data_IF_221319427274
#
_entry.id   IF_221319427274
#
_cell.length_a   1.000
_cell.length_b   1.000
_cell.length_c   1.000
_cell.angle_alpha   90.00
_cell.angle_beta   90.00
_cell.angle_gamma   90.00
#
_symmetry.space_group_name_H-M   'P 1'
#
loop_
_entity.id
_entity.type
_entity.pdbx_description
1 polymer ?
#
# COMPACT_ATOMS: atom_id res chain seq x y z
N UNK A 1 -23.63 13.13 82.55
CA UNK A 1 -22.45 13.55 81.95
C UNK A 1 -22.05 12.05 80.99
N UNK A 2 -22.76 12.27 79.94
CA UNK A 2 -22.77 10.47 79.18
C UNK A 2 -22.21 11.78 77.46
N UNK A 3 -21.44 11.21 77.30
CA UNK A 3 -20.01 11.54 75.83
C UNK A 3 -20.41 10.92 74.96
N UNK A 4 -21.46 10.92 74.07
CA UNK A 4 -21.39 10.14 72.44
C UNK A 4 -20.18 10.57 71.64
N UNK A 5 -19.18 9.30 71.54
CA UNK A 5 -18.50 9.32 70.38
C UNK A 5 -18.95 9.07 69.01
N UNK A 6 -19.38 9.63 68.12
CA UNK A 6 -19.62 9.37 66.77
C UNK A 6 -18.50 8.82 66.22
N UNK A 7 -18.25 7.55 66.09
CA UNK A 7 -17.30 7.23 64.77
C UNK A 7 -17.99 7.32 63.30
N UNK A 8 -17.39 8.10 61.95
CA UNK A 8 -17.58 8.70 61.14
C UNK A 8 -16.48 7.77 60.40
N UNK A 9 -17.36 6.05 59.74
CA UNK A 9 -17.14 5.67 58.66
C UNK A 9 -16.70 6.36 57.56
N UNK A 10 -15.41 6.36 57.25
CA UNK A 10 -15.07 7.00 55.74
C UNK A 10 -15.10 5.77 55.13
N UNK A 11 -16.27 5.23 53.97
CA UNK A 11 -15.83 4.60 52.96
C UNK A 11 -14.56 4.95 52.06
N UNK A 12 -13.77 4.54 51.95
CA UNK A 12 -12.61 5.10 50.85
C UNK A 12 -13.50 3.86 49.22
N UNK A 13 -14.19 4.83 48.41
CA UNK A 13 -14.59 3.90 47.13
C UNK A 13 -13.28 3.88 46.56
N UNK A 14 -12.60 3.00 46.51
CA UNK A 14 -11.63 2.48 45.39
C UNK A 14 -12.15 2.87 44.19
N UNK A 15 -12.05 3.45 42.90
CA UNK A 15 -12.40 3.89 41.34
C UNK A 15 -11.60 2.79 41.12
N UNK A 16 -11.36 1.60 40.24
CA UNK A 16 -10.67 0.80 39.82
C UNK A 16 -10.82 0.94 38.26
N UNK A 17 -10.19 2.36 38.26
CA UNK A 17 -10.10 2.35 36.23
C UNK A 17 -9.54 1.14 35.26
N UNK A 18 -10.89 0.25 35.08
CA UNK A 18 -10.07 -0.44 33.56
C UNK A 18 -9.86 0.02 32.67
N UNK A 19 -8.44 -0.25 32.57
CA UNK A 19 -8.02 0.15 31.62
C UNK A 19 -8.08 -0.97 30.47
N UNK A 20 -8.84 -0.91 29.64
CA UNK A 20 -8.97 -1.74 28.57
C UNK A 20 -8.15 -1.51 27.60
N UNK A 21 -7.56 -2.66 27.28
CA UNK A 21 -6.59 -2.62 26.19
C UNK A 21 -6.98 -2.14 25.08
N UNK A 22 -5.84 -1.52 24.13
CA UNK A 22 -5.78 -0.82 23.31
C UNK A 22 -6.09 -2.23 22.48
N UNK A 23 -7.35 -1.61 21.52
CA UNK A 23 -8.36 -2.23 20.31
C UNK A 23 -6.83 -2.46 19.46
N UNK A 24 -5.85 -3.66 19.15
CA UNK A 24 -5.31 -4.23 18.36
C UNK A 24 -5.87 -3.84 17.03
N UNK A 25 -5.05 -2.56 16.68
CA UNK A 25 -5.13 -1.79 15.15
C UNK A 25 -4.56 -3.03 14.09
N UNK A 26 -5.39 -2.93 13.15
CA UNK A 26 -4.72 -4.21 12.21
C UNK A 26 -3.42 -3.79 11.91
N UNK A 27 -2.83 -4.26 11.45
CA UNK A 27 -1.82 -4.31 10.87
C UNK A 27 -1.87 -3.34 9.36
N UNK A 28 -0.88 -1.89 9.80
CA UNK A 28 -0.76 -0.91 8.83
C UNK A 28 -0.40 -1.71 6.86
N UNK A 29 -1.20 -1.72 6.14
CA UNK A 29 -1.05 -1.90 5.01
C UNK A 29 0.10 -0.67 4.57
N UNK A 30 1.13 -1.28 3.85
CA UNK A 30 1.61 -0.08 2.54
C UNK A 30 2.25 -0.91 1.86
N UNK A 31 2.88 -0.04 0.86
CA UNK A 31 3.58 -0.39 -1.04
C UNK A 31 4.60 0.11 -1.23
N UNK A 32 5.47 -0.34 -1.47
CA UNK A 32 7.13 0.33 -2.09
C UNK A 32 7.65 0.21 -3.04
N UNK A 33 7.48 0.72 -3.95
CA UNK A 33 8.06 0.87 -5.63
C UNK A 33 9.32 1.26 -5.81
N UNK A 34 10.44 0.23 -6.10
CA UNK A 34 11.73 0.82 -5.97
C UNK A 34 12.09 0.78 -7.46
N UNK A 35 12.30 1.90 -8.31
CA UNK A 35 12.53 2.06 -9.33
C UNK A 35 13.87 1.41 -9.84
N UNK A 36 15.09 1.58 -9.32
CA UNK A 36 16.66 1.42 -9.13
C UNK A 36 16.38 -0.28 -9.55
N UNK A 37 15.77 -1.27 -9.00
CA UNK A 37 15.43 -2.39 -8.89
C UNK A 37 14.31 -2.98 -9.34
N UNK A 38 13.55 -1.98 -10.35
CA UNK A 38 12.43 -2.35 -10.39
C UNK A 38 11.41 -3.38 -9.63
N UNK A 39 11.16 -3.26 -8.58
CA UNK A 39 10.33 -4.10 -7.57
C UNK A 39 9.59 -3.58 -7.04
N UNK A 40 8.55 -4.03 -6.82
CA UNK A 40 6.84 -3.75 -5.69
C UNK A 40 7.10 -4.60 -4.64
N UNK A 41 7.13 -3.96 -3.44
CA UNK A 41 6.68 -4.92 -2.33
C UNK A 41 5.60 -4.21 -1.52
N UNK A 42 4.24 -4.99 -1.09
CA UNK A 42 3.61 -5.12 -0.29
C UNK A 42 4.03 -5.39 0.98
N UNK A 43 3.29 -4.90 2.43
CA UNK A 43 3.39 -5.09 3.21
C UNK A 43 2.22 -4.80 4.39
N UNK A 44 1.75 -6.02 5.57
CA UNK A 44 1.02 -5.76 6.27
C UNK A 44 1.71 -5.56 7.74
N UNK A 45 2.23 -4.23 8.23
CA UNK A 45 3.20 -4.11 9.33
C UNK A 45 4.45 -4.17 9.06
N UNK A 46 5.38 -5.64 9.48
CA UNK A 46 6.49 -5.94 9.08
C UNK A 46 6.77 -6.89 8.35
N UNK A 47 5.32 -7.72 8.08
CA UNK A 47 5.60 -8.63 7.06
C UNK A 47 5.03 -8.15 5.70
N UNK A 48 6.83 -8.99 4.91
CA UNK A 48 5.95 -9.31 3.58
C UNK A 48 5.00 -10.21 2.79
N UNK A 49 4.09 -9.01 2.29
CA UNK A 49 3.04 -10.16 1.59
C UNK A 49 3.09 -10.66 0.63
N UNK A 50 3.49 -9.85 -0.46
CA UNK A 50 4.20 -10.00 -1.55
C UNK A 50 5.33 -9.05 -2.12
N UNK A 51 6.53 -9.37 -3.23
CA UNK A 51 7.14 -9.26 -3.41
C UNK A 51 7.39 -9.82 -4.97
N UNK A 52 7.24 -8.53 -6.12
CA UNK A 52 7.57 -9.24 -7.45
C UNK A 52 8.15 -8.02 -8.11
N UNK A 53 8.52 -8.44 -9.50
CA UNK A 53 9.31 -7.49 -10.46
C UNK A 53 8.06 -6.62 -11.03
N UNK A 54 8.23 -5.42 -11.64
CA UNK A 54 8.00 -4.15 -12.15
C UNK A 54 8.68 -3.69 -13.17
N UNK A 55 7.79 -3.08 -14.30
CA UNK A 55 8.56 -2.50 -15.43
C UNK A 55 7.97 -1.06 -15.32
N UNK A 56 8.80 -0.04 -14.63
CA UNK A 56 8.08 1.42 -14.83
C UNK A 56 8.51 2.43 -15.95
N UNK A 57 7.94 3.44 -15.82
CA UNK A 57 8.26 4.26 -16.93
C UNK A 57 9.88 4.61 -17.62
N UNK A 58 9.77 4.02 -19.17
CA UNK A 58 11.59 4.30 -19.85
C UNK A 58 11.87 5.44 -19.42
N UNK A 59 11.07 6.72 -19.43
CA UNK A 59 11.96 7.75 -19.21
C UNK A 59 12.02 8.32 -18.06
N UNK A 60 13.27 9.15 -17.92
CA UNK A 60 13.19 9.81 -16.10
C UNK A 60 12.14 10.53 -15.97
N UNK A 61 11.82 10.17 -14.56
CA UNK A 61 10.12 11.07 -14.14
C UNK A 61 9.08 10.47 -14.92
N UNK A 62 8.98 9.70 -15.85
CA UNK A 62 7.70 8.92 -15.95
C UNK A 62 6.54 8.32 -15.28
N UNK A 63 7.62 7.78 -14.68
CA UNK A 63 6.84 7.54 -13.08
C UNK A 63 7.24 7.88 -11.97
N UNK A 64 6.55 9.19 -11.78
CA UNK A 64 7.02 10.05 -10.26
C UNK A 64 7.37 9.42 -9.24
N UNK A 65 8.91 10.20 -8.57
CA UNK A 65 9.27 9.42 -7.32
C UNK A 65 7.87 10.19 -6.06
N UNK A 66 7.88 9.73 -4.87
CA UNK A 66 6.91 10.10 -4.04
C UNK A 66 6.49 9.52 -3.25
N UNK A 67 5.37 9.80 -2.28
CA UNK A 67 4.43 8.96 -1.56
C UNK A 67 3.21 9.60 -2.06
N UNK A 68 2.44 8.26 -2.06
CA UNK A 68 0.94 8.39 -2.72
C UNK A 68 0.15 7.50 -1.46
N UNK A 69 -1.24 7.53 -2.68
CA UNK A 69 -2.35 6.91 -1.58
C UNK A 69 -2.66 5.95 -2.75
N UNK A 70 -3.13 4.80 -3.26
CA UNK A 70 -3.90 3.58 -3.65
C UNK A 70 -5.26 4.41 -3.65
N UNK A 71 -5.55 4.40 -5.38
CA UNK A 71 -6.92 5.48 -5.40
C UNK A 71 -8.04 4.26 -5.55
N UNK A 72 -8.44 4.71 -6.99
CA UNK A 72 -9.70 3.98 -7.24
C UNK A 72 -8.83 2.82 -7.84
N UNK A 73 -9.66 1.92 -7.63
CA UNK A 73 -9.45 0.26 -8.39
C UNK A 73 -10.39 -0.14 -9.66
N UNK A 74 -9.84 -0.89 -10.21
CA UNK A 74 -10.59 -1.57 -11.63
C UNK A 74 -9.88 -2.87 -11.52
N UNK A 75 -11.48 -3.66 -11.88
CA UNK A 75 -10.90 -5.00 -12.46
C UNK A 75 -10.09 -5.34 -13.96
N UNK A 76 -10.83 -4.21 -14.77
CA UNK A 76 -10.27 -3.57 -16.21
C UNK A 76 -10.50 -2.34 -16.05
N UNK A 77 -9.45 -1.24 -16.76
CA UNK A 77 -9.68 -0.59 -16.91
C UNK A 77 -8.82 -0.42 -18.66
N UNK A 78 -9.26 0.85 -19.15
CA UNK A 78 -8.92 0.88 -20.62
C UNK A 78 -8.08 2.15 -20.79
N UNK A 79 -6.78 2.35 -21.44
CA UNK A 79 -6.01 3.35 -20.93
C UNK A 79 -6.60 4.34 -22.49
N UNK A 80 -7.08 5.69 -22.04
CA UNK A 80 -7.38 6.80 -23.04
C UNK A 80 -6.17 7.40 -23.70
N UNK A 81 -5.02 7.50 -23.12
CA UNK A 81 -3.86 7.98 -23.91
C UNK A 81 -3.03 6.52 -25.00
N UNK A 82 -3.08 5.28 -24.57
CA UNK A 82 -2.77 4.31 -25.35
C UNK A 82 -3.77 3.78 -26.33
N UNK A 83 -4.63 3.83 -27.01
CA UNK A 83 -5.04 3.40 -28.05
C UNK A 83 -5.75 1.99 -27.60
N UNK A 84 -6.77 2.48 -26.16
CA UNK A 84 -7.75 1.64 -25.16
C UNK A 84 -6.83 0.76 -24.92
N UNK A 85 -5.52 0.71 -24.37
CA UNK A 85 -4.90 -0.71 -24.23
C UNK A 85 -5.64 -1.31 -23.31
N UNK A 86 -5.58 -2.50 -22.66
CA UNK A 86 -6.51 -3.24 -21.57
C UNK A 86 -5.18 -3.11 -20.38
N UNK A 87 -5.55 -2.63 -19.48
CA UNK A 87 -4.61 -2.28 -17.88
C UNK A 87 -5.81 -3.51 -17.15
N UNK A 88 -5.72 -4.58 -16.95
CA UNK A 88 -6.25 -5.20 -15.96
C UNK A 88 -5.86 -5.33 -14.68
N UNK A 89 -6.38 -5.38 -13.81
CA UNK A 89 -6.31 -4.94 -11.86
C UNK A 89 -5.94 -3.94 -11.77
N UNK A 90 -6.05 -3.00 -12.27
CA UNK A 90 -5.73 -1.49 -12.23
C UNK A 90 -6.24 -0.91 -10.91
N UNK A 91 -4.83 0.11 -10.28
CA UNK A 91 -4.93 0.51 -9.14
C UNK A 91 -4.40 2.31 -9.60
N UNK A 92 -5.06 3.18 -8.96
CA UNK A 92 -4.50 4.57 -9.29
C UNK A 92 -3.55 4.93 -8.77
N UNK A 93 -2.99 5.82 -8.83
CA UNK A 93 -1.51 5.98 -7.82
C UNK A 93 -1.56 7.42 -7.49
N UNK A 94 -1.33 8.53 -9.06
CA UNK A 94 -1.68 9.63 -9.47
C UNK A 94 -1.96 10.28 -11.04
N UNK A 95 -2.52 10.50 -11.03
CA UNK A 95 -3.42 11.09 -12.47
C UNK A 95 -3.08 10.12 -13.28
N UNK A 96 -2.38 9.74 -14.49
CA UNK A 96 -2.32 8.79 -15.38
C UNK A 96 -2.20 7.71 -14.98
N UNK A 97 -1.30 7.50 -13.60
CA UNK A 97 -0.04 6.98 -13.36
C UNK A 97 -0.91 5.57 -12.55
N UNK A 98 -1.01 4.33 -13.07
CA UNK A 98 -1.60 3.07 -12.38
C UNK A 98 -0.33 2.06 -12.24
N UNK A 99 -0.63 1.21 -11.18
CA UNK A 99 -0.39 -0.29 -11.01
C UNK A 99 -1.17 -1.22 -12.15
N UNK A 100 -0.83 -1.93 -12.77
CA UNK A 100 -2.19 -2.46 -13.30
C UNK A 100 -1.50 -4.10 -13.96
N UNK A 101 -1.32 -4.84 -14.41
CA UNK A 101 -0.84 -6.29 -14.59
C UNK A 101 -0.92 -6.02 -16.37
N UNK A 102 0.34 -6.28 -16.96
CA UNK A 102 0.74 -6.61 -17.72
C UNK A 102 1.35 -7.91 -18.47
N UNK A 103 1.04 -8.19 -19.92
CA UNK A 103 1.37 -9.56 -20.57
C UNK A 103 3.07 -10.10 -20.55
N UNK A 104 3.50 -9.23 -20.79
CA UNK A 104 5.10 -8.85 -20.48
C UNK A 104 5.60 -7.86 -19.98
N UNK A 105 6.54 -8.19 -18.78
CA UNK A 105 7.12 -7.10 -17.85
C UNK A 105 8.76 -7.81 -17.53
N UNK A 106 9.14 -6.63 -18.47
CA UNK A 106 10.78 -6.79 -18.37
C UNK A 106 10.75 -6.24 -17.35
N UNK A 107 12.51 -7.19 -16.72
CA UNK A 107 13.53 -6.38 -15.48
C UNK A 107 13.79 -4.90 -15.86
N UNK A 108 13.26 -4.20 -16.39
CA UNK A 108 13.88 -2.82 -17.12
C UNK A 108 12.89 -1.88 -17.17
N UNK A 109 12.81 -0.18 -17.01
CA UNK A 109 11.65 0.47 -17.54
C UNK A 109 11.26 0.25 -18.93
N UNK A 110 10.12 -0.15 -18.90
CA UNK A 110 9.42 -0.07 -20.22
C UNK A 110 8.16 0.57 -20.91
N UNK A 111 7.70 0.90 -19.93
CA UNK A 111 6.59 1.80 -19.81
C UNK A 111 6.24 3.28 -20.26
N UNK A 112 5.70 3.52 -20.27
CA UNK A 112 5.15 5.21 -20.58
C UNK A 112 5.03 6.30 -19.40
N UNK A 113 4.77 5.06 -18.19
CA UNK A 113 4.97 5.97 -16.81
C UNK A 113 4.15 5.09 -15.59
N UNK A 114 2.94 3.72 -15.72
CA UNK A 114 2.40 3.03 -15.16
C UNK A 114 3.36 2.22 -14.79
N UNK A 115 2.62 1.66 -13.72
CA UNK A 115 3.51 0.50 -13.44
C UNK A 115 3.35 -0.87 -13.79
N UNK A 116 3.94 -1.43 -14.75
CA UNK A 116 3.40 -2.53 -14.89
C UNK A 116 3.67 -3.54 -13.97
N UNK A 117 3.07 -5.05 -14.09
CA UNK A 117 2.90 -6.09 -12.79
C UNK A 117 3.12 -7.36 -13.38
N UNK A 118 3.18 -8.67 -13.85
CA UNK A 118 2.73 -9.37 -14.23
C UNK A 118 1.69 -10.27 -14.00
N UNK A 119 1.20 -11.14 -14.87
CA UNK A 119 -0.01 -11.41 -15.10
C UNK A 119 -0.15 -13.22 -14.84
N UNK A 120 1.71 -13.67 -15.07
CA UNK A 120 2.16 -15.06 -15.31
C UNK A 120 2.73 -15.24 -13.57
N UNK A 121 2.96 -16.81 -13.75
CA UNK A 121 3.76 -17.38 -12.57
C UNK A 121 2.94 -16.44 -11.01
N UNK A 122 2.09 -16.75 -11.15
CA UNK A 122 0.99 -16.73 -9.94
C UNK A 122 -0.17 -15.72 -10.10
N UNK A 123 -0.24 -14.98 -11.46
CA UNK A 123 -0.08 -13.48 -11.03
C UNK A 123 -0.39 -13.02 -10.28
N UNK A 124 0.73 -11.88 -10.02
CA UNK A 124 0.83 -11.12 -9.12
C UNK A 124 0.03 -9.90 -9.24
N UNK A 125 -0.03 -9.46 -10.07
CA UNK A 125 -1.18 -8.28 -10.25
C UNK A 125 -2.82 -8.22 -9.87
N UNK A 126 -2.95 -9.50 -10.04
CA UNK A 126 -4.58 -9.98 -9.12
C UNK A 126 -4.21 -10.32 -7.81
N UNK A 127 -3.08 -10.51 -7.43
CA UNK A 127 -2.64 -10.92 -6.21
C UNK A 127 -2.64 -9.30 -5.00
N UNK A 128 -1.84 -8.64 -5.75
CA UNK A 128 -1.72 -7.10 -5.02
C UNK A 128 -3.34 -6.39 -5.25
N UNK A 129 -4.31 -6.68 -6.56
CA UNK A 129 -4.84 -5.69 -6.54
C UNK A 129 -6.27 -6.63 -5.26
N UNK A 130 -6.45 -7.57 -5.05
CA UNK A 130 -7.36 -7.77 -4.06
C UNK A 130 -6.47 -7.84 -2.89
N UNK A 131 -4.97 -7.73 -2.54
CA UNK A 131 -4.79 -7.21 -1.25
C UNK A 131 -4.83 -5.90 -0.65
N UNK A 132 -4.36 -5.07 -1.55
CA UNK A 132 -4.51 -3.36 -1.84
C UNK A 132 -5.80 -2.74 -1.80
N UNK A 133 -6.25 -1.69 -0.75
CA UNK A 133 -7.24 -1.17 -0.23
C UNK A 133 -7.05 0.34 -0.63
N UNK A 134 -8.17 1.02 -1.15
CA UNK A 134 -8.20 2.70 -1.69
C UNK A 134 -7.77 3.40 -0.19
N UNK A 135 -6.62 4.33 0.07
CA UNK A 135 -5.88 4.92 0.91
C UNK A 135 -4.43 3.75 1.44
N UNK A 136 -4.52 3.12 0.47
CA UNK A 136 -3.28 2.22 0.85
C UNK A 136 -2.07 3.27 0.67
N UNK A 137 -1.14 3.22 1.70
CA UNK A 137 -0.46 4.53 1.19
C UNK A 137 1.39 3.52 0.55
N UNK A 138 1.54 4.14 -1.10
CA UNK A 138 2.22 3.51 -1.46
C UNK A 138 3.43 4.80 -2.02
N UNK A 139 4.91 4.32 -1.59
CA UNK A 139 6.37 5.04 -1.76
C UNK A 139 6.40 4.30 -2.95
N UNK A 140 6.93 5.66 -3.87
CA UNK A 140 8.00 5.18 -5.52
C UNK A 140 9.15 6.01 -5.11
N UNK A 141 10.29 5.20 -4.93
CA UNK A 141 11.39 5.70 -5.03
C UNK A 141 12.65 5.19 -5.59
N UNK A 142 13.89 5.84 -6.00
CA UNK A 142 14.62 5.23 -6.55
C UNK A 142 14.65 5.93 -8.36
N UNK A 143 15.98 5.13 -8.96
CA UNK A 143 16.14 5.91 -10.48
C UNK A 143 16.52 4.24 -11.10
N UNK A 144 16.23 4.18 -12.40
CA UNK A 144 16.84 3.24 -13.07
C UNK A 144 18.48 3.98 -13.65
N UNK A 145 19.61 3.35 -13.00
CA UNK A 145 20.35 3.16 -14.40
C UNK A 145 20.74 2.29 -14.86
N UNK A 146 20.66 2.81 -16.17
CA UNK A 146 21.49 1.85 -17.21
C UNK A 146 22.79 0.59 -17.25
N UNK A 147 22.40 0.08 -16.54
CA UNK A 147 23.48 -0.65 -16.29
C UNK A 147 24.14 -1.43 -17.99
N UNK A 148 25.09 -0.85 -18.26
CA UNK A 148 25.90 -1.48 -19.08
C UNK A 148 26.08 -2.82 -18.90
#
# INVERSE_FOLDING_TARGET
>A
MRRWFVLVCCLLALTACAHLPPASASPSKRVEIDKTTQTLRAYEGDKLILETHVSTGKWDGATPNGQFAAGDKYRMHYSRLFDNAPMPYSVEVTGNVFIHGFGSVPRWPASHGCIRVPLDAGNPAKQFFEWVEPGTPIEIKGRWENRK
#
